data_IF_376991344456
#
_entry.id   IF_376991344456
#
_cell.length_a   1.000
_cell.length_b   1.000
_cell.length_c   1.000
_cell.angle_alpha   90.00
_cell.angle_beta   90.00
_cell.angle_gamma   90.00
#
_symmetry.space_group_name_H-M   'P 1'
#
loop_
_entity.id
_entity.type
_entity.pdbx_description
1 polymer ?
#
# COMPACT_ATOMS: atom_id res chain seq x y z
N UNK A 1 -26.66 -19.08 -17.53
CA UNK A 1 -27.26 -19.79 -16.22
C UNK A 1 -26.16 -19.05 -15.31
N UNK A 2 -26.04 -17.65 -14.46
CA UNK A 2 -25.13 -17.67 -13.66
C UNK A 2 -26.03 -17.82 -12.03
N UNK A 3 -25.40 -19.18 -11.64
CA UNK A 3 -26.17 -19.51 -10.54
C UNK A 3 -25.07 -19.59 -9.47
N UNK A 4 -24.51 -18.76 -9.48
CA UNK A 4 -22.80 -18.75 -8.17
C UNK A 4 -22.54 -16.94 -7.92
N UNK A 5 -23.17 -15.93 -8.33
CA UNK A 5 -22.96 -14.66 -8.46
C UNK A 5 -23.81 -14.26 -6.84
N UNK A 6 -22.81 -14.17 -5.93
CA UNK A 6 -23.63 -13.74 -4.98
C UNK A 6 -23.65 -12.53 -4.47
N UNK A 7 -24.93 -11.76 -4.17
CA UNK A 7 -25.51 -10.78 -3.73
C UNK A 7 -26.64 -10.02 -4.54
N UNK A 8 -26.76 -8.72 -4.38
CA UNK A 8 -28.07 -8.26 -5.17
C UNK A 8 -26.91 -7.02 -6.38
N UNK A 9 -28.00 -6.50 -7.03
CA UNK A 9 -26.98 -5.25 -8.04
C UNK A 9 -26.48 -4.16 -7.23
N UNK A 10 -27.51 -3.81 -6.04
CA UNK A 10 -27.07 -2.81 -5.18
C UNK A 10 -25.45 -2.97 -4.98
N UNK A 11 -25.38 -4.44 -4.38
CA UNK A 11 -24.48 -4.97 -3.51
C UNK A 11 -22.66 -4.90 -4.53
N UNK A 12 -23.50 -5.48 -5.73
CA UNK A 12 -22.16 -5.13 -6.66
C UNK A 12 -21.82 -4.05 -7.08
N UNK A 13 -22.70 -3.18 -7.43
CA UNK A 13 -21.98 -1.42 -7.82
C UNK A 13 -21.32 -1.35 -6.56
N UNK A 14 -21.93 -1.10 -5.23
CA UNK A 14 -21.01 -0.87 -3.92
C UNK A 14 -19.42 -1.97 -4.43
N UNK A 15 -19.46 -2.64 -4.22
CA UNK A 15 -18.10 -3.42 -3.99
C UNK A 15 -17.32 -2.63 -6.08
N UNK A 16 -18.04 -2.75 -7.18
CA UNK A 16 -17.12 -2.11 -8.19
C UNK A 16 -16.76 -0.60 -7.92
N UNK A 17 -17.85 0.17 -6.90
CA UNK A 17 -17.01 1.21 -6.73
C UNK A 17 -16.11 1.43 -5.31
N UNK A 18 -16.15 0.74 -4.48
CA UNK A 18 -14.87 0.48 -3.62
C UNK A 18 -14.03 -0.14 -4.55
N UNK A 19 -13.78 -0.95 -5.16
CA UNK A 19 -12.52 -1.29 -5.71
C UNK A 19 -11.88 -0.46 -6.70
N UNK A 20 -12.66 0.51 -7.41
CA UNK A 20 -11.90 1.78 -8.32
C UNK A 20 -11.48 2.89 -7.13
N UNK A 21 -11.80 3.11 -5.84
CA UNK A 21 -11.72 4.21 -4.77
C UNK A 21 -10.16 3.09 -4.51
N UNK A 22 -10.26 1.84 -4.22
CA UNK A 22 -9.06 1.37 -3.43
C UNK A 22 -8.16 1.51 -4.88
N UNK A 23 -8.25 1.13 -6.05
CA UNK A 23 -6.93 1.37 -6.85
C UNK A 23 -6.82 3.08 -7.21
N UNK A 24 -7.67 3.91 -7.23
CA UNK A 24 -7.30 5.65 -6.98
C UNK A 24 -6.42 5.58 -6.31
N UNK A 25 -5.98 5.07 -4.77
CA UNK A 25 -5.41 4.94 -3.63
C UNK A 25 -4.09 4.05 -4.09
N UNK A 26 -3.97 2.75 -4.19
CA UNK A 26 -2.95 1.81 -4.39
C UNK A 26 -1.73 2.62 -5.36
N UNK A 27 -1.55 3.97 -5.21
CA UNK A 27 -0.15 4.34 -5.68
C UNK A 27 0.83 4.37 -4.97
N UNK A 28 1.69 3.60 -4.90
CA UNK A 28 3.48 3.96 -4.39
C UNK A 28 4.07 4.70 -5.15
N UNK A 29 5.52 4.80 -4.98
CA UNK A 29 6.59 5.13 -5.89
C UNK A 29 6.54 5.02 -7.16
N UNK A 30 6.51 3.76 -7.73
CA UNK A 30 6.77 2.73 -9.00
C UNK A 30 5.42 1.86 -9.59
N UNK A 31 4.19 1.90 -8.96
CA UNK A 31 3.26 0.90 -9.09
C UNK A 31 2.00 1.92 -9.20
N UNK A 32 1.01 2.11 -10.03
CA UNK A 32 -0.32 1.87 -9.69
C UNK A 32 -0.98 0.73 -9.90
N UNK A 33 -1.87 0.11 -8.87
CA UNK A 33 -2.31 -0.87 -9.03
C UNK A 33 -3.85 -0.89 -9.07
N UNK A 34 -3.89 -1.86 -10.61
CA UNK A 34 -5.39 -1.52 -11.13
C UNK A 34 -6.16 -3.21 -10.98
N UNK A 35 -7.66 -3.21 -10.08
CA UNK A 35 -8.09 -4.13 -9.86
C UNK A 35 -9.03 -4.87 -10.81
N UNK A 36 -8.77 -6.11 -11.31
CA UNK A 36 -9.84 -6.56 -12.61
C UNK A 36 -10.16 -7.96 -12.22
N UNK A 37 -11.06 -8.04 -13.43
CA UNK A 37 -11.61 -9.68 -13.14
C UNK A 37 -12.85 -9.46 -12.28
N UNK A 38 -13.45 -10.10 -12.28
CA UNK A 38 -14.94 -10.43 -11.28
C UNK A 38 -14.44 -9.47 -9.53
N UNK A 39 -13.75 -9.76 -9.40
CA UNK A 39 -13.31 -8.66 -8.17
C UNK A 39 -13.52 -7.47 -8.44
N UNK A 40 -12.45 -6.86 -9.40
CA UNK A 40 -12.66 -5.16 -10.00
C UNK A 40 -14.18 -5.17 -10.51
N UNK A 41 -15.12 -5.98 -11.09
CA UNK A 41 -16.13 -5.44 -11.48
C UNK A 41 -17.47 -5.79 -10.23
N UNK A 42 -16.88 -5.85 -8.89
CA UNK A 42 -17.63 -5.96 -8.18
C UNK A 42 -18.67 -7.61 -8.34
N UNK A 43 -18.13 -8.86 -8.54
CA UNK A 43 -19.13 -9.66 -8.90
C UNK A 43 -18.08 -10.67 -7.99
N UNK A 44 -19.03 -11.12 -6.61
CA UNK A 44 -18.54 -11.98 -6.07
C UNK A 44 -19.10 -13.39 -6.58
N UNK A 45 -18.17 -14.53 -6.73
CA UNK A 45 -18.21 -15.97 -7.42
C UNK A 45 -17.75 -16.88 -6.45
N UNK A 46 -18.32 -17.58 -6.15
CA UNK A 46 -17.66 -18.86 -5.60
C UNK A 46 -16.23 -19.41 -6.13
N UNK A 47 -15.63 -19.64 -5.33
CA UNK A 47 -14.03 -19.95 -6.34
C UNK A 47 -13.57 -18.76 -7.05
N UNK A 48 -14.07 -17.54 -6.89
CA UNK A 48 -13.20 -16.46 -7.65
C UNK A 48 -11.81 -16.16 -7.24
N UNK A 49 -10.92 -16.47 -7.96
CA UNK A 49 -9.64 -15.55 -7.62
C UNK A 49 -9.43 -14.04 -7.27
N UNK A 50 -8.60 -13.58 -7.16
CA UNK A 50 -8.20 -11.71 -7.28
C UNK A 50 -7.37 -11.55 -8.34
N UNK A 51 -7.96 -10.98 -9.32
CA UNK A 51 -7.01 -10.50 -10.24
C UNK A 51 -6.42 -8.92 -10.31
N UNK A 52 -5.12 -8.41 -10.35
CA UNK A 52 -4.58 -7.07 -9.94
C UNK A 52 -3.85 -7.32 -11.53
N UNK A 53 -3.30 -6.16 -11.61
CA UNK A 53 -2.48 -5.30 -12.54
C UNK A 53 -1.90 -4.68 -12.51
N UNK A 54 -0.59 -4.82 -11.77
CA UNK A 54 0.45 -3.69 -11.41
C UNK A 54 1.37 -2.75 -12.83
N UNK A 55 0.19 -1.75 -12.78
CA UNK A 55 1.10 -0.32 -13.90
C UNK A 55 2.47 -0.12 -13.27
N UNK A 56 3.39 -0.56 -14.20
CA UNK A 56 4.97 0.39 -13.67
C UNK A 56 5.46 1.81 -14.36
N UNK A 57 4.81 2.98 -13.40
CA UNK A 57 4.96 4.48 -13.27
C UNK A 57 6.41 4.98 -13.94
N UNK A 58 7.46 3.93 -14.26
CA UNK A 58 9.12 4.34 -14.54
C UNK A 58 9.56 3.99 -15.57
N UNK A 59 8.45 3.53 -16.30
CA UNK A 59 8.48 2.67 -18.12
C UNK A 59 7.17 3.36 -18.73
N UNK A 60 7.76 4.71 -19.71
CA UNK A 60 7.13 4.63 -20.56
C UNK A 60 7.20 4.07 -22.17
N UNK A 61 5.94 3.48 -22.59
CA UNK A 61 5.97 2.72 -23.61
C UNK A 61 5.45 3.56 -24.60
N UNK A 62 5.77 3.87 -26.15
CA UNK A 62 6.08 4.54 -27.13
C UNK A 62 5.83 4.08 -28.68
N UNK A 63 5.11 4.36 -29.61
CA UNK A 63 5.17 3.98 -31.11
C UNK A 63 5.99 4.74 -31.91
N UNK A 64 5.18 5.96 -32.29
CA UNK A 64 6.70 6.86 -33.12
C UNK A 64 6.38 8.32 -32.51
N UNK A 65 7.34 8.79 -31.76
CA UNK A 65 6.69 10.32 -31.22
C UNK A 65 8.39 10.52 -30.64
N UNK A 66 8.44 12.01 -31.02
CA UNK A 66 9.43 12.59 -30.55
C UNK A 66 9.31 12.96 -28.54
N UNK A 67 10.16 12.39 -28.09
CA UNK A 67 10.11 12.45 -26.22
C UNK A 67 11.28 12.80 -25.52
N UNK A 68 10.24 13.95 -25.06
CA UNK A 68 11.60 14.62 -23.91
C UNK A 68 11.76 13.62 -22.56
N UNK A 69 13.11 13.29 -22.73
CA UNK A 69 13.60 11.89 -22.04
C UNK A 69 13.34 13.13 -20.02
N UNK A 70 12.76 12.24 -19.21
CA UNK A 70 12.84 12.53 -17.88
C UNK A 70 13.67 11.95 -17.40
N UNK A 71 14.47 12.17 -16.32
CA UNK A 71 15.52 11.78 -15.47
C UNK A 71 14.38 10.24 -14.78
N UNK A 72 15.02 9.10 -14.65
CA UNK A 72 15.06 7.93 -13.99
C UNK A 72 13.58 7.24 -14.18
N UNK A 73 13.41 7.40 -15.79
CA UNK A 73 12.34 6.98 -16.45
C UNK A 73 12.63 6.12 -17.39
N UNK A 74 12.60 4.96 -17.36
CA UNK A 74 12.77 3.85 -18.87
C UNK A 74 12.04 3.89 -20.01
N UNK A 75 12.26 4.07 -21.35
CA UNK A 75 11.97 4.36 -22.62
C UNK A 75 11.80 3.67 -23.34
N UNK A 76 10.29 2.44 -23.75
CA UNK A 76 10.69 1.49 -24.47
C UNK A 76 9.53 1.46 -26.66
N UNK A 77 10.60 1.45 -27.46
CA UNK A 77 9.83 1.80 -28.44
C UNK A 77 8.95 0.54 -28.79
N UNK A 78 7.58 0.22 -28.66
CA UNK A 78 6.94 -1.11 -29.77
C UNK A 78 7.59 -1.21 -31.02
N UNK A 79 7.49 -2.35 -31.51
CA UNK A 79 7.76 -2.57 -32.57
C UNK A 79 6.37 -3.91 -32.77
N UNK A 80 5.50 -3.28 -34.11
CA UNK A 80 4.92 -3.84 -34.06
C UNK A 80 4.56 -4.81 -35.77
N UNK A 81 5.10 -4.22 -36.46
CA UNK A 81 5.64 -5.16 -37.93
C UNK A 81 6.04 -6.69 -38.23
N UNK A 82 6.52 -6.89 -36.92
CA UNK A 82 7.22 -8.15 -37.34
C UNK A 82 6.13 -9.41 -35.91
N UNK A 83 5.32 -9.05 -35.64
CA UNK A 83 4.62 -9.59 -34.23
C UNK A 83 3.31 -10.32 -34.71
N UNK A 84 2.72 -11.06 -34.41
CA UNK A 84 1.53 -11.69 -34.34
C UNK A 84 0.62 -10.82 -33.84
N UNK A 85 -0.32 -10.54 -34.47
CA UNK A 85 -1.81 -9.82 -34.02
C UNK A 85 -2.00 -10.50 -32.33
N UNK A 86 -2.16 -9.15 -31.60
CA UNK A 86 -2.07 -8.78 -29.98
C UNK A 86 -0.55 -9.01 -29.40
N UNK A 87 -0.01 -9.02 -30.01
CA UNK A 87 1.91 -9.27 -29.41
C UNK A 87 2.41 -8.05 -30.08
N UNK A 88 4.02 -7.79 -29.17
CA UNK A 88 4.66 -6.69 -29.89
C UNK A 88 5.59 -6.54 -29.07
N UNK A 89 6.71 -6.40 -29.73
CA UNK A 89 8.06 -5.93 -29.26
C UNK A 89 8.38 -4.87 -28.21
N UNK A 90 9.32 -4.86 -27.81
CA UNK A 90 9.48 -3.68 -26.72
C UNK A 90 11.19 -3.47 -26.78
N UNK A 91 11.30 -2.45 -27.43
CA UNK A 91 12.90 -2.14 -27.74
C UNK A 91 13.53 -1.01 -26.74
N UNK A 92 14.58 -1.28 -26.44
CA UNK A 92 14.87 -0.08 -25.29
C UNK A 92 15.51 0.72 -25.87
N UNK A 93 15.22 2.09 -25.76
CA UNK A 93 15.53 3.10 -26.18
C UNK A 93 16.93 4.08 -25.02
N UNK A 94 16.08 3.82 -24.11
CA UNK A 94 16.79 4.19 -22.62
C UNK A 94 16.70 4.05 -21.39
N UNK A 95 17.34 3.80 -20.71
CA UNK A 95 17.28 3.42 -19.32
C UNK A 95 18.38 3.54 -18.01
N UNK A 96 17.78 4.25 -17.10
CA UNK A 96 18.93 4.62 -16.18
C UNK A 96 18.68 2.94 -14.94
N UNK A 97 17.73 2.09 -15.27
CA UNK A 97 17.27 1.80 -14.15
C UNK A 97 17.82 0.04 -14.00
N UNK A 98 18.71 0.25 -13.00
CA UNK A 98 19.66 -1.64 -13.27
C UNK A 98 18.56 -2.67 -13.27
N UNK A 99 17.69 -2.85 -12.99
CA UNK A 99 16.63 -4.21 -12.98
C UNK A 99 16.02 -4.17 -13.99
N UNK A 100 15.70 -2.88 -14.66
CA UNK A 100 15.23 -3.04 -15.91
C UNK A 100 16.14 -2.99 -16.99
N UNK A 101 17.20 -2.97 -17.38
CA UNK A 101 18.71 -3.20 -18.31
C UNK A 101 19.17 -4.46 -17.89
N UNK A 102 18.85 -5.10 -16.69
CA UNK A 102 19.16 -6.90 -16.55
C UNK A 102 17.97 -7.22 -17.15
N UNK A 103 16.95 -6.70 -17.25
CA UNK A 103 15.73 -7.66 -17.60
C UNK A 103 15.68 -7.68 -19.22
N UNK A 104 16.42 -6.82 -19.73
CA UNK A 104 16.68 -6.52 -21.21
C UNK A 104 17.38 -7.88 -22.02
N UNK A 105 17.43 -8.00 -23.30
CA UNK A 105 17.86 -9.00 -23.85
C UNK A 105 18.52 -8.52 -24.97
N UNK A 106 19.97 -9.02 -25.67
CA UNK A 106 20.65 -8.50 -27.21
C UNK A 106 19.95 -9.42 -28.33
N UNK A 107 19.82 -8.74 -29.04
CA UNK A 107 19.20 -9.39 -30.13
C UNK A 107 19.79 -8.67 -31.58
N UNK A 108 20.63 -9.30 -32.31
CA UNK A 108 21.23 -8.72 -33.26
C UNK A 108 22.02 -6.54 -33.30
N UNK A 109 22.04 -6.98 -31.63
CA UNK A 109 22.95 -5.62 -31.95
C UNK A 109 21.64 -4.45 -30.69
N UNK A 110 20.83 -4.92 -31.41
CA UNK A 110 19.56 -4.26 -30.58
C UNK A 110 19.20 -4.41 -28.92
N UNK A 111 18.26 -4.06 -28.04
CA UNK A 111 17.95 -4.77 -26.67
C UNK A 111 16.50 -4.51 -26.53
N UNK A 112 16.26 -5.62 -26.30
CA UNK A 112 14.67 -5.77 -26.31
C UNK A 112 14.23 -6.42 -24.63
N UNK A 113 12.72 -5.40 -24.38
CA UNK A 113 12.98 -5.72 -23.23
C UNK A 113 11.42 -7.11 -22.88
N UNK A 114 12.23 -7.95 -22.09
CA UNK A 114 11.59 -9.48 -21.54
C UNK A 114 11.09 -9.03 -20.61
N UNK A 115 9.41 -9.35 -20.57
CA UNK A 115 8.01 -9.33 -19.29
C UNK A 115 9.31 -10.41 -18.33
N UNK A 116 9.36 -11.95 -18.84
CA UNK A 116 9.93 -13.09 -18.40
C UNK A 116 11.02 -12.40 -17.25
N UNK A 117 12.14 -11.77 -17.78
CA UNK A 117 13.41 -11.50 -17.05
C UNK A 117 12.94 -10.37 -16.01
N UNK A 118 12.04 -9.44 -16.50
CA UNK A 118 11.56 -8.90 -15.29
C UNK A 118 11.28 -9.41 -14.45
N UNK A 119 9.66 -10.18 -14.63
CA UNK A 119 8.96 -11.02 -13.28
C UNK A 119 10.09 -11.79 -12.65
N UNK A 120 11.18 -12.68 -13.21
CA UNK A 120 11.93 -13.32 -12.49
C UNK A 120 12.83 -12.32 -11.34
N UNK A 121 13.41 -11.07 -11.97
CA UNK A 121 14.34 -10.13 -11.02
C UNK A 121 13.36 -9.71 -10.07
N UNK A 122 11.89 -8.91 -10.21
CA UNK A 122 11.19 -8.52 -9.60
C UNK A 122 10.47 -9.04 -8.19
N UNK A 123 10.33 -10.28 -8.63
CA UNK A 123 9.73 -11.44 -8.08
C UNK A 123 10.41 -12.71 -7.42
N UNK A 124 11.39 -12.63 -7.42
CA UNK A 124 12.21 -14.11 -7.26
C UNK A 124 11.65 -14.37 -5.54
N UNK A 125 11.19 -15.56 -5.57
CA UNK A 125 10.85 -16.20 -4.48
C UNK A 125 9.01 -15.70 -3.59
N UNK A 126 8.70 -14.76 -4.57
CA UNK A 126 7.20 -14.43 -4.37
C UNK A 126 6.02 -15.01 -4.69
N UNK A 127 6.44 -15.47 -5.89
CA UNK A 127 5.26 -16.12 -6.62
C UNK A 127 5.63 -17.26 -6.93
N UNK A 128 4.77 -18.35 -7.14
CA UNK A 128 5.39 -19.79 -7.25
C UNK A 128 4.77 -20.34 -8.58
N UNK A 129 4.05 -19.66 -9.36
CA UNK A 129 3.37 -20.23 -10.75
C UNK A 129 3.24 -18.86 -11.42
N UNK A 130 3.96 -19.38 -12.66
CA UNK A 130 4.41 -18.67 -14.16
C UNK A 130 2.70 -18.97 -14.83
N UNK A 131 2.05 -17.97 -15.16
CA UNK A 131 1.42 -18.89 -16.49
C UNK A 131 1.13 -17.19 -17.28
N UNK A 132 1.30 -17.78 -18.77
CA UNK A 132 1.16 -16.45 -19.42
C UNK A 132 1.77 -15.00 -18.73
N UNK A 133 0.75 -13.82 -19.03
CA UNK A 133 1.43 -13.00 -19.17
C UNK A 133 1.46 -12.85 -16.96
N UNK A 134 0.76 -13.69 -16.27
CA UNK A 134 0.09 -13.66 -14.85
C UNK A 134 1.60 -14.07 -13.88
N UNK A 135 1.51 -13.94 -13.00
CA UNK A 135 1.95 -14.79 -12.01
C UNK A 135 0.95 -14.97 -11.08
N UNK A 136 0.88 -16.27 -10.37
CA UNK A 136 0.38 -16.88 -9.15
C UNK A 136 0.98 -17.05 -7.66
N UNK A 137 0.12 -17.26 -6.99
CA UNK A 137 0.33 -18.02 -5.63
C UNK A 137 0.31 -19.38 -5.80
N UNK A 138 0.58 -20.16 -4.95
CA UNK A 138 0.76 -21.63 -4.94
C UNK A 138 -0.92 -22.20 -5.07
N UNK A 139 -1.90 -21.48 -4.74
CA UNK A 139 -3.11 -22.23 -4.73
C UNK A 139 -4.40 -21.79 -5.89
N UNK A 140 -3.52 -20.75 -6.89
CA UNK A 140 -4.12 -20.13 -7.94
C UNK A 140 -5.43 -19.00 -7.66
N UNK A 141 -5.08 -18.65 -6.13
CA UNK A 141 -6.56 -17.73 -5.81
C UNK A 141 -6.17 -15.98 -6.27
N UNK A 142 -4.30 -15.57 -6.04
CA UNK A 142 -3.87 -14.44 -6.98
C UNK A 142 -2.97 -14.17 -7.49
N UNK A 143 -3.77 -13.88 -9.18
CA UNK A 143 -3.19 -13.19 -10.07
C UNK A 143 -2.73 -11.83 -10.05
N UNK A 144 -1.51 -11.77 -10.93
CA UNK A 144 -0.85 -10.44 -11.11
C UNK A 144 -0.02 -10.37 -12.31
N UNK A 145 -0.39 -9.09 -12.90
CA UNK A 145 0.11 -8.90 -14.27
C UNK A 145 0.66 -7.70 -13.85
N UNK A 146 1.54 -7.77 -14.68
CA UNK A 146 2.91 -6.37 -14.85
C UNK A 146 2.63 -6.09 -15.70
N UNK A 147 1.63 -4.53 -16.08
CA UNK A 147 1.95 -3.60 -16.91
C UNK A 147 2.66 -2.62 -17.22
N UNK A 148 2.55 -2.23 -18.22
CA UNK A 148 3.80 -0.60 -18.37
C UNK A 148 2.34 0.13 -19.24
N UNK A 149 2.75 1.57 -18.89
CA UNK A 149 1.86 2.78 -19.63
C UNK A 149 2.31 2.81 -21.30
N UNK A 150 1.13 2.61 -22.03
CA UNK A 150 1.51 2.83 -23.44
C UNK A 150 0.89 4.17 -23.40
N UNK A 151 2.06 5.52 -23.76
CA UNK A 151 1.69 6.79 -24.24
C UNK A 151 1.58 6.87 -25.52
N UNK A 152 -0.20 7.17 -25.82
CA UNK A 152 -1.00 7.38 -27.18
C UNK A 152 -1.05 9.16 -27.15
N UNK A 153 -1.15 10.10 -28.21
CA UNK A 153 -1.19 11.24 -28.24
C UNK A 153 -2.52 11.58 -27.05
N UNK A 154 -3.10 10.60 -26.67
CA UNK A 154 -4.83 11.47 -26.07
C UNK A 154 -4.55 11.37 -24.88
N UNK A 155 -4.22 13.00 -24.06
CA UNK A 155 -4.77 13.04 -22.83
C UNK A 155 -3.43 12.99 -21.72
N UNK A 156 -2.57 14.40 -21.44
CA UNK A 156 -2.17 13.90 -20.25
C UNK A 156 -2.57 13.95 -18.93
N UNK A 157 -2.76 13.11 -18.12
CA UNK A 157 -2.90 12.44 -16.40
C UNK A 157 -2.26 13.34 -16.16
N UNK A 158 -3.31 14.44 -15.84
CA UNK A 158 -3.10 15.83 -14.76
C UNK A 158 -3.15 14.85 -13.48
N UNK A 159 -1.74 15.35 -12.40
CA UNK A 159 -1.58 15.07 -11.45
C UNK A 159 -2.97 14.82 -10.44
N UNK A 160 -2.73 14.35 -9.33
CA UNK A 160 -4.09 14.33 -8.60
C UNK A 160 -4.89 15.01 -7.96
N UNK A 161 -4.30 16.23 -7.67
CA UNK A 161 -4.69 17.04 -6.09
C UNK A 161 -6.09 17.37 -5.95
N UNK A 162 -6.58 18.17 -7.55
CA UNK A 162 -8.22 18.39 -7.94
C UNK A 162 -9.17 17.40 -8.56
N UNK A 163 -8.55 16.18 -8.88
CA UNK A 163 -9.11 15.03 -9.32
C UNK A 163 -9.82 13.96 -7.48
N UNK A 164 -8.90 14.28 -6.74
CA UNK A 164 -8.94 13.52 -5.18
C UNK A 164 -10.09 14.23 -4.79
N UNK A 165 -10.21 15.73 -4.54
CA UNK A 165 -11.29 16.62 -4.19
C UNK A 165 -12.49 16.96 -4.63
N UNK A 166 -12.47 16.89 -6.05
CA UNK A 166 -14.05 16.49 -6.88
C UNK A 166 -14.74 14.53 -6.86
N UNK A 167 -13.50 13.71 -6.43
CA UNK A 167 -14.06 12.64 -6.33
C UNK A 167 -14.37 12.35 -4.77
N UNK A 168 -13.98 13.07 -4.17
CA UNK A 168 -14.26 13.36 -2.45
C UNK A 168 -15.91 13.69 -2.17
N UNK A 169 -15.88 14.50 -3.26
CA UNK A 169 -17.35 15.10 -2.72
C UNK A 169 -18.40 14.78 -3.66
N UNK A 170 -18.05 13.95 -4.63
CA UNK A 170 -18.71 12.71 -5.29
C UNK A 170 -18.74 11.53 -4.42
N UNK A 171 -17.93 10.76 -3.87
CA UNK A 171 -18.31 9.64 -2.98
C UNK A 171 -18.74 10.35 -1.65
N UNK A 172 -18.67 11.15 -1.33
CA UNK A 172 -19.22 11.62 0.25
C UNK A 172 -20.79 11.89 -0.32
N UNK A 173 -20.72 12.14 -1.53
CA UNK A 173 -22.68 11.96 -1.84
C UNK A 173 -23.47 10.87 -2.01
N UNK A 174 -22.45 9.61 -1.88
CA UNK A 174 -22.75 8.57 -1.86
C UNK A 174 -24.03 8.10 -0.13
N UNK A 175 -25.36 7.56 -0.50
CA UNK A 175 -26.17 7.51 0.34
C UNK A 175 -25.70 6.22 1.68
N UNK A 176 -24.41 5.31 1.03
CA UNK A 176 -24.48 4.08 1.46
C UNK A 176 -23.42 4.73 2.93
N UNK A 177 -23.79 4.33 3.56
CA UNK A 177 -23.00 4.80 5.20
C UNK A 177 -21.45 3.51 5.31
N UNK A 178 -21.66 2.74 4.54
CA UNK A 178 -20.29 1.73 4.56
C UNK A 178 -19.34 2.25 3.83
N UNK A 179 -20.22 2.83 2.43
CA UNK A 179 -18.86 3.35 1.49
C UNK A 179 -18.17 4.84 2.40
N UNK A 180 -18.84 5.32 2.61
CA UNK A 180 -18.27 6.69 3.63
C UNK A 180 -17.42 6.39 4.84
N UNK A 181 -17.76 5.13 5.45
CA UNK A 181 -16.63 4.62 6.57
C UNK A 181 -15.67 4.40 6.06
N UNK A 182 -15.90 3.76 4.60
CA UNK A 182 -14.52 2.99 3.68
C UNK A 182 -13.45 4.16 3.63
N UNK A 183 -14.16 5.31 2.77
CA UNK A 183 -13.43 6.37 2.34
C UNK A 183 -12.78 7.29 2.99
N UNK A 184 -13.84 6.99 4.43
CA UNK A 184 -12.98 8.25 5.84
C UNK A 184 -11.71 7.21 6.24
N UNK A 185 -12.04 5.86 6.08
CA UNK A 185 -10.63 4.92 6.40
C UNK A 185 -8.94 5.10 5.39
N UNK A 186 -9.51 5.55 4.06
CA UNK A 186 -9.01 5.34 2.85
C UNK A 186 -7.72 6.77 2.78
N UNK A 187 -8.82 7.95 3.22
CA UNK A 187 -8.69 9.64 3.28
C UNK A 187 -7.44 9.59 4.52
N UNK A 188 -7.68 8.83 5.63
CA UNK A 188 -6.71 9.06 7.29
C UNK A 188 -5.59 8.05 6.65
N UNK A 189 -4.96 7.12 5.97
CA UNK A 189 -4.16 6.01 5.11
C UNK A 189 -3.81 7.64 4.69
N UNK A 190 -4.34 8.23 3.27
CA UNK A 190 -3.71 9.42 2.68
C UNK A 190 -3.29 10.25 3.38
N UNK A 191 -3.78 11.02 4.31
CA UNK A 191 -3.51 12.05 5.54
C UNK A 191 -1.82 11.68 6.00
N UNK A 192 -2.21 10.54 6.06
CA UNK A 192 -0.79 9.59 6.86
C UNK A 192 0.05 10.08 6.55
N UNK A 193 0.17 8.98 5.40
CA UNK A 193 1.45 9.48 4.00
C UNK A 193 1.81 10.68 3.65
N UNK A 194 0.81 11.62 3.62
CA UNK A 194 1.28 13.21 3.47
C UNK A 194 1.87 14.20 4.49
N UNK A 195 1.05 13.55 5.74
CA UNK A 195 1.94 14.11 7.34
C UNK A 195 3.15 13.85 7.16
N UNK A 196 3.76 12.52 6.30
CA UNK A 196 5.18 12.22 6.42
C UNK A 196 6.11 12.76 5.71
N UNK A 197 5.31 13.20 4.41
CA UNK A 197 6.43 14.26 3.85
C UNK A 197 5.96 15.38 4.21
N UNK A 198 5.24 15.73 5.20
CA UNK A 198 5.91 17.49 5.80
C UNK A 198 6.90 17.83 6.18
N UNK A 199 7.98 18.61 6.20
CA UNK A 199 9.22 18.70 6.72
C UNK A 199 8.87 19.38 8.43
N UNK A 200 9.83 18.38 8.91
CA UNK A 200 10.01 18.53 10.18
C UNK A 200 10.37 19.85 11.05
N UNK A 201 9.51 20.50 12.02
CA UNK A 201 9.77 21.97 12.30
C UNK A 201 10.93 21.68 13.35
N UNK A 202 12.46 22.51 12.91
CA UNK A 202 13.26 22.47 14.34
C UNK A 202 12.22 23.58 14.99
N UNK A 203 12.31 22.63 16.28
CA UNK A 203 11.71 23.24 17.37
C UNK A 203 12.68 24.34 17.95
N UNK A 204 13.69 25.01 17.68
CA UNK A 204 14.22 26.22 17.86
C UNK A 204 13.68 27.26 17.55
N UNK A 205 12.34 27.93 18.02
CA UNK A 205 12.66 29.22 18.06
C UNK A 205 11.92 29.96 17.08
N UNK A 206 10.98 29.93 15.99
CA UNK A 206 10.77 30.68 15.15
C UNK A 206 9.56 30.62 14.97
N UNK A 207 8.53 31.50 14.82
CA UNK A 207 6.75 31.34 14.54
C UNK A 207 6.63 30.32 12.93
N UNK A 208 7.56 31.04 12.03
CA UNK A 208 7.67 29.55 11.01
C UNK A 208 7.58 27.92 11.32
N UNK A 209 8.33 27.65 12.60
CA UNK A 209 8.24 26.19 12.68
C UNK A 209 7.14 25.89 14.03
N UNK A 210 6.78 26.54 14.39
CA UNK A 210 5.41 26.80 15.14
C UNK A 210 4.47 26.72 14.11
N UNK A 211 4.07 26.95 12.89
CA UNK A 211 3.28 27.25 11.91
C UNK A 211 3.25 25.89 11.62
N UNK A 212 4.77 25.39 10.84
CA UNK A 212 4.98 23.98 10.26
C UNK A 212 4.39 22.90 11.15
N UNK A 213 4.82 23.17 12.42
CA UNK A 213 4.38 21.65 13.77
C UNK A 213 2.65 21.48 13.59
N UNK A 214 2.00 22.83 13.39
CA UNK A 214 0.63 22.28 13.70
C UNK A 214 -0.13 22.19 12.40
N UNK A 215 0.71 22.36 11.10
CA UNK A 215 0.31 21.64 10.07
C UNK A 215 0.47 20.05 9.98
N UNK A 216 1.77 19.84 10.35
CA UNK A 216 1.75 18.45 10.47
C UNK A 216 1.26 17.87 11.64
N UNK A 217 0.95 18.49 12.92
CA UNK A 217 -0.11 17.31 13.79
C UNK A 217 -1.52 17.74 13.20
N UNK A 218 -2.13 18.60 12.84
CA UNK A 218 -3.10 18.46 12.86
C UNK A 218 -3.57 17.85 11.18
N UNK A 219 -2.75 17.33 10.29
CA UNK A 219 -2.84 16.25 9.32
C UNK A 219 -2.64 15.06 9.49
N UNK A 220 -1.78 14.75 10.87
CA UNK A 220 -1.96 13.42 11.57
C UNK A 220 -3.14 13.17 12.29
N UNK A 221 -3.57 14.74 13.14
CA UNK A 221 -4.59 14.48 13.57
C UNK A 221 -6.07 14.24 13.05
N UNK A 222 -5.94 14.58 11.84
CA UNK A 222 -7.19 13.90 10.16
C UNK A 222 -7.27 12.71 10.19
N UNK A 223 -5.60 12.07 10.10
CA UNK A 223 -5.32 11.01 9.92
C UNK A 223 -5.82 9.91 10.59
N UNK A 224 -5.84 10.39 11.94
CA UNK A 224 -6.37 9.02 13.22
C UNK A 224 -7.94 8.97 13.02
N UNK A 225 -8.64 9.61 12.79
CA UNK A 225 -10.10 9.91 12.63
C UNK A 225 -11.18 8.18 12.37
N UNK A 226 -10.28 7.96 11.19
CA UNK A 226 -11.00 6.70 10.73
C UNK A 226 -9.87 5.39 10.69
N UNK A 227 -8.98 5.83 10.68
CA UNK A 227 -7.71 4.74 11.30
C UNK A 227 -7.76 4.07 13.22
N UNK A 228 -7.76 2.87 12.36
CA UNK A 228 -8.01 1.98 13.51
C UNK A 228 -6.70 1.87 14.82
N UNK A 229 -5.61 1.80 14.13
CA UNK A 229 -4.07 1.49 15.15
C UNK A 229 -3.12 2.78 14.76
N UNK A 230 -2.70 2.47 13.01
CA UNK A 230 -1.37 2.70 12.46
C UNK A 230 -1.13 4.47 12.43
N UNK A 231 -2.69 5.17 12.01
CA UNK A 231 -2.68 6.57 12.46
C UNK A 231 -2.42 7.18 14.11
N UNK A 232 -2.45 6.28 15.06
CA UNK A 232 -2.06 6.43 16.15
C UNK A 232 -1.16 7.17 16.72
N UNK A 233 -0.15 5.49 16.38
CA UNK A 233 1.15 4.68 16.14
C UNK A 233 2.49 5.59 15.06
N UNK A 234 1.69 6.69 14.27
CA UNK A 234 2.54 7.19 13.45
C UNK A 234 2.35 8.94 14.03
N UNK A 235 1.27 9.08 14.44
CA UNK A 235 1.02 10.36 15.97
C UNK A 235 2.20 10.35 17.07
N UNK A 236 2.17 9.11 17.48
CA UNK A 236 3.11 8.73 18.87
C UNK A 236 4.47 8.44 18.00
N UNK A 237 4.30 7.82 16.86
CA UNK A 237 6.25 8.24 16.65
C UNK A 237 6.47 10.01 16.23
N UNK A 238 5.48 10.37 15.50
CA UNK A 238 5.76 12.01 15.27
C UNK A 238 6.04 12.84 16.78
N UNK A 239 5.55 11.97 18.08
CA UNK A 239 5.50 12.84 19.35
C UNK A 239 6.80 12.60 19.97
N UNK A 240 7.48 10.99 19.58
CA UNK A 240 8.53 10.46 19.81
C UNK A 240 9.83 11.35 19.09
N UNK A 241 9.66 12.04 18.61
CA UNK A 241 10.63 12.47 17.11
C UNK A 241 10.50 13.99 17.81
N UNK A 242 9.46 14.77 18.59
CA UNK A 242 9.83 16.07 18.95
C UNK A 242 9.84 15.66 20.30
N UNK A 243 11.24 14.97 21.14
CA UNK A 243 11.17 14.47 22.52
C UNK A 243 10.33 14.52 23.61
N UNK A 244 8.82 14.15 23.41
CA UNK A 244 8.12 14.29 24.35
C UNK A 244 7.55 13.05 24.44
N UNK A 245 8.77 11.88 24.74
CA UNK A 245 8.37 10.75 25.24
C UNK A 245 7.31 10.20 26.06
N UNK A 246 7.26 11.06 27.26
CA UNK A 246 6.08 10.57 28.03
C UNK A 246 4.54 11.02 27.28
N UNK A 247 4.22 11.82 26.54
CA UNK A 247 2.97 11.82 25.61
C UNK A 247 3.05 10.75 24.26
N UNK A 248 4.23 10.38 23.86
CA UNK A 248 4.10 9.36 23.06
C UNK A 248 3.93 7.84 23.81
N UNK A 249 4.00 7.69 25.04
CA UNK A 249 3.79 6.57 26.20
C UNK A 249 2.59 6.36 26.40
N UNK A 250 1.83 7.69 26.54
CA UNK A 250 0.13 7.60 26.79
C UNK A 250 -0.50 7.39 25.14
N UNK A 251 0.30 7.30 24.41
CA UNK A 251 -0.79 7.31 22.89
C UNK A 251 -0.59 6.07 22.83
N UNK A 252 0.85 5.17 22.84
CA UNK A 252 1.21 3.73 22.64
C UNK A 252 0.36 2.80 23.36
N UNK A 253 -0.07 3.42 24.89
CA UNK A 253 -0.55 2.46 25.35
C UNK A 253 -2.20 2.78 25.13
N UNK A 254 -2.53 3.95 24.59
CA UNK A 254 -4.06 3.77 23.89
C UNK A 254 -4.31 2.65 22.93
N UNK A 255 -2.90 3.15 22.09
CA UNK A 255 -2.89 2.35 20.45
C UNK A 255 -3.14 0.72 21.20
N UNK A 256 -2.16 0.35 21.87
CA UNK A 256 -1.77 -1.11 22.62
C UNK A 256 -2.87 -1.78 22.70
N UNK A 257 -3.92 -0.85 23.95
CA UNK A 257 -5.34 -1.31 24.15
C UNK A 257 -6.79 -1.32 23.27
N UNK A 258 -6.41 -0.57 21.88
CA UNK A 258 -7.06 -1.14 20.57
C UNK A 258 -6.87 -2.40 19.73
N UNK A 259 -5.22 -2.51 19.70
CA UNK A 259 -4.86 -3.56 19.42
C UNK A 259 -5.42 -5.10 19.78
N UNK A 260 -6.96 -5.61 19.54
CA UNK A 260 -7.34 -6.95 19.65
C UNK A 260 -6.53 -8.08 18.71
N UNK A 261 -6.48 -9.41 19.36
CA UNK A 261 -6.50 -10.22 18.74
C UNK A 261 -7.72 -10.23 17.32
N UNK A 262 -8.66 -9.37 17.78
CA UNK A 262 -9.86 -9.92 16.60
C UNK A 262 -9.51 -8.63 15.72
N UNK A 263 -8.67 -7.65 15.98
CA UNK A 263 -8.30 -6.44 15.02
C UNK A 263 -7.34 -6.67 14.33
N UNK A 264 -6.67 -7.61 14.57
CA UNK A 264 -5.39 -7.35 13.70
C UNK A 264 -5.47 -9.02 13.19
N UNK A 265 -5.45 -8.77 11.70
CA UNK A 265 -5.29 -10.25 10.96
C UNK A 265 -4.15 -10.06 10.01
N UNK A 266 -3.22 -11.18 9.66
CA UNK A 266 -2.23 -11.01 8.80
C UNK A 266 -2.40 -12.04 7.75
N UNK A 267 -2.99 -11.79 6.52
CA UNK A 267 -3.32 -12.24 5.51
C UNK A 267 -2.55 -13.38 4.67
N UNK A 268 -1.60 -13.53 5.75
CA UNK A 268 -0.38 -14.87 4.69
C UNK A 268 -0.87 -16.02 5.44
N UNK A 269 -1.83 -15.90 6.17
CA UNK A 269 -2.46 -17.46 6.87
C UNK A 269 -3.75 -17.63 6.93
N UNK A 270 -4.71 -17.10 6.65
CA UNK A 270 -5.86 -17.66 7.05
C UNK A 270 -6.27 -19.21 6.67
N UNK A 271 -6.35 -20.00 7.70
CA UNK A 271 -6.72 -21.82 7.65
C UNK A 271 -8.28 -21.45 7.10
N UNK A 272 -8.03 -22.45 6.23
CA UNK A 272 -9.83 -22.74 5.43
C UNK A 272 -10.53 -22.08 5.95
N UNK A 273 -10.66 -22.69 7.77
CA UNK A 273 -11.66 -22.54 8.63
C UNK A 273 -12.05 -20.89 9.24
N UNK A 274 -11.30 -19.74 9.22
CA UNK A 274 -11.13 -18.71 9.02
C UNK A 274 -11.35 -18.47 7.33
N UNK A 275 -10.81 -18.35 6.74
CA UNK A 275 -11.72 -18.47 5.32
C UNK A 275 -13.01 -18.43 5.02
N UNK A 276 -13.39 -20.19 5.74
CA UNK A 276 -15.20 -20.47 5.71
C UNK A 276 -15.99 -18.84 6.70
N UNK A 277 -15.23 -18.81 8.01
CA UNK A 277 -15.72 -17.57 9.08
C UNK A 277 -16.19 -16.51 8.43
N UNK A 278 -14.96 -16.06 7.27
CA UNK A 278 -15.19 -14.95 6.74
C UNK A 278 -16.01 -14.82 5.87
N UNK A 279 -16.27 -15.68 4.67
CA UNK A 279 -17.03 -15.80 3.86
C UNK A 279 -18.68 -16.08 4.12
N UNK A 280 -18.99 -16.85 5.07
CA UNK A 280 -20.30 -17.33 5.42
C UNK A 280 -20.97 -16.23 6.09
N UNK A 281 -20.66 -16.06 7.57
CA UNK A 281 -21.62 -15.06 8.55
C UNK A 281 -20.88 -14.15 8.77
N UNK A 282 -19.40 -13.35 8.71
CA UNK A 282 -18.73 -12.04 9.19
C UNK A 282 -19.30 -11.38 7.72
N UNK A 283 -19.10 -11.30 6.64
CA UNK A 283 -19.39 -10.69 5.58
C UNK A 283 -20.75 -10.22 5.31
N UNK A 284 -21.83 -11.04 6.20
CA UNK A 284 -23.57 -10.82 5.71
C UNK A 284 -23.59 -9.61 7.39
N UNK A 285 -23.32 -9.56 8.10
CA UNK A 285 -23.40 -8.43 9.43
C UNK A 285 -22.37 -7.84 9.76
N UNK A 286 -21.51 -7.39 9.24
CA UNK A 286 -20.53 -6.55 9.89
C UNK A 286 -20.38 -5.45 8.85
N UNK A 287 -20.07 -4.05 9.87
CA UNK A 287 -20.24 -2.71 8.62
C UNK A 287 -18.98 -3.11 7.94
N UNK A 288 -18.68 -2.85 6.94
CA UNK A 288 -17.84 -2.80 6.31
C UNK A 288 -16.21 -2.71 6.47
N UNK A 289 -16.01 -0.94 7.41
CA UNK A 289 -15.09 -0.69 7.47
C UNK A 289 -14.63 -1.48 9.14
N UNK A 290 -15.57 -2.10 9.74
CA UNK A 290 -14.80 -3.17 10.31
C UNK A 290 -14.42 -4.24 9.30
N UNK A 291 -14.56 -5.00 8.14
CA UNK A 291 -14.50 -5.82 7.45
C UNK A 291 -13.22 -5.03 6.71
N UNK A 292 -12.94 -3.93 6.34
CA UNK A 292 -11.47 -3.66 5.74
C UNK A 292 -10.73 -3.43 6.68
N UNK A 293 -10.64 -3.26 8.30
CA UNK A 293 -9.81 -3.38 9.38
C UNK A 293 -9.31 -4.84 9.28
N UNK A 294 -10.75 -5.62 9.00
CA UNK A 294 -9.74 -6.82 9.18
C UNK A 294 -9.30 -7.63 8.06
N UNK A 295 -9.67 -6.91 6.35
CA UNK A 295 -9.13 -7.27 5.60
C UNK A 295 -7.84 -6.75 4.96
N UNK A 296 -7.24 -5.34 5.46
CA UNK A 296 -5.92 -4.95 5.21
C UNK A 296 -4.94 -4.71 6.63
N UNK A 297 -4.23 -5.35 7.01
CA UNK A 297 -3.62 -5.79 7.43
C UNK A 297 -3.18 -4.10 8.20
N UNK A 298 -3.81 -3.50 9.42
CA UNK A 298 -3.08 -2.85 9.61
C UNK A 298 -1.43 -2.74 9.75
N UNK A 299 -1.05 -1.44 8.88
CA UNK A 299 0.85 -1.85 8.85
C UNK A 299 1.28 0.25 9.13
N UNK A 300 2.44 -0.26 9.39
CA UNK A 300 2.79 1.04 9.71
C UNK A 300 3.88 1.41 8.80
N UNK A 301 3.44 1.83 7.43
CA UNK A 301 5.02 2.16 6.28
C UNK A 301 5.51 3.82 6.45
N UNK A 302 6.58 3.58 6.60
CA UNK A 302 7.04 5.02 6.58
C UNK A 302 7.60 5.06 5.39
N UNK A 303 7.32 6.65 4.86
CA UNK A 303 8.51 6.97 3.61
C UNK A 303 9.73 7.13 3.45
N UNK A 304 11.19 6.69 3.16
CA UNK A 304 11.83 6.67 2.87
C UNK A 304 12.65 8.17 3.53
N UNK A 305 12.23 9.51 2.98
CA UNK A 305 12.29 10.67 3.88
C UNK A 305 11.87 11.04 5.05
N UNK A 306 10.83 9.57 5.96
CA UNK A 306 9.36 10.45 6.49
C UNK A 306 9.84 10.50 7.80
N UNK A 307 10.28 12.04 8.10
CA UNK A 307 10.91 12.41 9.50
C UNK A 307 9.92 11.91 10.90
N UNK A 308 8.89 10.94 10.23
CA UNK A 308 8.46 10.65 11.51
C UNK A 308 9.29 9.43 11.84
N UNK A 309 9.69 8.48 11.48
CA UNK A 309 11.07 7.02 11.33
C UNK A 309 11.98 7.74 11.94
N UNK A 310 11.76 6.85 13.23
CA UNK A 310 12.69 6.79 14.35
C UNK A 310 13.94 6.30 13.17
N UNK A 311 15.08 7.12 14.24
CA UNK A 311 16.52 6.98 13.67
C UNK A 311 17.32 5.84 13.65
N UNK A 312 16.50 5.11 14.79
CA UNK A 312 17.18 3.68 14.95
C UNK A 312 16.27 2.69 14.01
N UNK A 313 15.43 2.96 13.43
CA UNK A 313 15.12 2.57 12.02
C UNK A 313 15.94 2.89 10.90
N UNK A 314 16.02 4.24 10.44
CA UNK A 314 16.73 4.49 9.31
C UNK A 314 18.23 3.68 8.86
N UNK A 315 18.25 3.37 9.70
CA UNK A 315 19.77 2.45 9.83
C UNK A 315 19.81 1.09 9.41
N UNK A 316 18.45 0.60 9.19
CA UNK A 316 18.07 -1.04 8.39
C UNK A 316 18.13 -1.07 7.25
N UNK A 317 19.22 -1.43 6.48
CA UNK A 317 19.60 -1.74 5.29
C UNK A 317 19.03 -2.39 4.31
N UNK A 318 17.49 -2.51 4.72
CA UNK A 318 17.10 -3.72 3.74
C UNK A 318 16.17 -2.71 2.65
N UNK A 319 16.60 -2.95 1.43
CA UNK A 319 15.78 -2.07 0.42
C UNK A 319 14.60 -2.46 -0.14
N UNK A 320 13.82 -3.02 1.04
CA UNK A 320 12.28 -3.37 0.84
C UNK A 320 11.89 -2.51 1.68
N UNK A 321 10.28 -2.11 0.73
CA UNK A 321 9.66 -1.13 1.68
C UNK A 321 9.21 -1.79 3.08
N UNK A 322 9.78 -1.37 4.04
CA UNK A 322 9.51 -2.83 5.33
C UNK A 322 7.65 -2.08 6.09
N UNK A 323 7.08 -2.64 5.81
CA UNK A 323 5.68 -2.42 6.18
C UNK A 323 5.75 -3.65 7.79
N UNK A 324 5.98 -2.52 8.80
CA UNK A 324 6.07 -3.20 10.16
C UNK A 324 4.51 -3.43 10.90
N UNK A 325 4.53 -4.61 11.64
CA UNK A 325 3.00 -4.91 12.51
C UNK A 325 2.94 -3.61 13.18
N UNK A 326 2.01 -3.53 13.29
CA UNK A 326 1.38 -2.44 14.29
C UNK A 326 1.80 -2.36 15.95
N UNK A 327 1.39 -3.76 16.25
CA UNK A 327 1.99 -4.50 17.98
C UNK A 327 3.19 -3.94 18.01
N UNK A 328 4.16 -4.64 17.04
CA UNK A 328 5.63 -5.06 17.01
C UNK A 328 6.30 -3.33 17.06
N UNK A 329 5.69 -2.42 15.79
CA UNK A 329 6.33 -1.01 15.80
C UNK A 329 6.11 -0.21 17.52
N UNK A 330 4.22 -0.55 18.07
CA UNK A 330 4.34 0.12 19.24
C UNK A 330 5.10 -0.66 20.50
N UNK A 331 5.47 -1.48 20.68
CA UNK A 331 6.57 -1.91 21.62
C UNK A 331 7.71 -1.65 21.21
N UNK A 332 8.35 -1.74 20.21
CA UNK A 332 9.53 -0.94 19.69
C UNK A 332 10.00 0.36 20.30
N UNK A 333 8.70 1.31 19.74
CA UNK A 333 8.25 2.72 20.34
C UNK A 333 8.17 2.95 21.72
N UNK A 334 7.66 2.23 22.26
CA UNK A 334 7.69 2.28 24.10
C UNK A 334 8.73 2.07 24.38
N UNK A 335 9.47 0.91 24.27
CA UNK A 335 10.97 0.71 24.58
C UNK A 335 11.86 1.73 24.09
N UNK A 336 11.99 2.50 22.85
CA UNK A 336 12.71 3.93 22.87
C UNK A 336 12.42 4.90 23.84
N UNK A 337 11.17 5.05 24.38
CA UNK A 337 10.66 6.21 25.04
C UNK A 337 11.14 6.01 26.18
N UNK A 338 11.15 4.67 26.86
CA UNK A 338 11.67 4.55 28.51
C UNK A 338 12.90 4.40 28.31
N UNK A 339 14.04 4.20 27.13
CA UNK A 339 15.21 4.23 27.05
C UNK A 339 15.70 5.30 26.78
N UNK A 340 15.36 6.42 26.42
CA UNK A 340 15.22 8.29 26.90
C UNK A 340 14.74 8.70 28.07
N UNK A 341 13.90 7.90 28.89
CA UNK A 341 13.39 8.53 29.83
C UNK A 341 14.53 7.99 30.97
N UNK A 342 15.75 7.06 30.49
CA UNK A 342 15.99 6.42 31.60
C UNK A 342 15.76 5.22 32.89
N UNK A 343 14.63 4.62 32.00
CA UNK A 343 13.76 3.70 32.88
C UNK A 343 13.86 2.25 32.31
N UNK A 344 15.19 1.50 33.04
CA UNK A 344 15.85 0.54 32.69
C UNK A 344 14.77 -0.64 32.53
N UNK A 345 14.03 -0.78 34.15
CA UNK A 345 12.86 -1.66 34.46
C UNK A 345 11.91 -1.50 33.09
N UNK A 346 10.69 -0.48 32.53
CA UNK A 346 10.40 -0.42 31.68
C UNK A 346 10.69 -0.83 30.31
N UNK A 347 12.12 -0.63 29.90
CA UNK A 347 12.67 -1.18 29.12
C UNK A 347 12.31 -2.29 28.61
N UNK A 348 13.29 -3.06 29.94
CA UNK A 348 13.07 -4.34 30.00
C UNK A 348 11.76 -5.52 29.55
N UNK A 349 10.96 -4.82 30.74
CA UNK A 349 9.73 -4.91 30.11
C UNK A 349 9.05 -4.80 28.54
N UNK A 350 8.82 -3.69 27.89
CA UNK A 350 8.89 -3.78 26.55
C UNK A 350 9.52 -4.54 25.92
N UNK A 351 11.08 -5.20 26.04
CA UNK A 351 11.65 -6.13 25.57
C UNK A 351 10.72 -7.10 25.65
N UNK A 352 10.62 -8.01 26.93
CA UNK A 352 9.87 -9.25 26.77
C UNK A 352 8.49 -9.25 26.27
N UNK A 353 7.67 -8.00 26.48
CA UNK A 353 6.79 -7.69 25.43
C UNK A 353 6.78 -8.05 24.19
N UNK A 354 8.15 -7.15 23.37
CA UNK A 354 8.20 -7.78 22.21
C UNK A 354 8.67 -8.69 21.80
N UNK A 355 9.35 -9.59 22.39
CA UNK A 355 9.74 -11.01 22.71
C UNK A 355 8.63 -11.99 22.16
N UNK A 356 7.43 -12.13 23.74
CA UNK A 356 6.41 -12.48 23.45
C UNK A 356 5.20 -12.88 22.50
N UNK A 357 5.07 -11.17 21.82
CA UNK A 357 4.63 -11.01 20.45
C UNK A 357 5.24 -11.22 19.17
N UNK A 358 6.28 -11.75 19.33
CA UNK A 358 7.33 -12.59 18.07
C UNK A 358 7.05 -13.70 18.09
N UNK A 359 7.25 -14.22 19.60
CA UNK A 359 7.22 -15.93 20.02
C UNK A 359 5.40 -16.07 19.58
N UNK A 360 4.70 -15.66 19.84
CA UNK A 360 3.72 -16.32 19.53
C UNK A 360 2.80 -16.18 18.26
N UNK A 361 3.39 -15.20 17.00
CA UNK A 361 3.75 -15.23 15.69
C UNK A 361 2.31 -14.21 15.56
N UNK A 362 2.12 -13.23 16.62
CA UNK A 362 1.48 -12.02 16.54
C UNK A 362 1.72 -11.29 15.80
N UNK A 363 1.90 -11.54 14.19
CA UNK A 363 1.57 -10.92 13.31
C UNK A 363 2.69 -10.85 12.54
N UNK A 364 3.74 -11.80 12.53
CA UNK A 364 4.80 -12.00 11.34
C UNK A 364 4.42 -13.46 10.82
N UNK A 365 4.26 -12.66 9.65
CA UNK A 365 4.54 -14.43 8.48
C UNK A 365 4.57 -13.11 6.89
#
# INVERSE_FOLDING_TARGET
MCQNIVGTEEYVKTLRIMSKVRDSFTHDHFFSTITSGSFGEGLVMRGSDFDFMDVMKNIEVFEDMNINFKPYTTYLKMKTNDTPPEYTQLHLVHSDIPKVLEACVEVDGEYYFSNMRLKEKMFENFFDIYHGPCLSDKNGKFDLALCVHVIYLFETFEYPSVKVENEIHRIMSFDNPKIKHFYAYYLSKMFSANAQLLPFPDISGNKSNYKRYNTCISTVLRSIRHNAVSGWLLLASFIYQTKQYKKSLAILQYSLSKCTSEKLYLLRSLSNSHYELLNFDIFRRMPIVQLFKFLRLDSIDFCESSYFKPVEIQNMQNETLQSIPPVVFAHFLRFLCYYHLNDNRQCQNSLCDLQLTIEENYFIA
#
